data_IF_485874332345
#
_entry.id   IF_485874332345
#
_cell.length_a   1.000
_cell.length_b   1.000
_cell.length_c   1.000
_cell.angle_alpha   90.00
_cell.angle_beta   90.00
_cell.angle_gamma   90.00
#
_symmetry.space_group_name_H-M   'P 1'
#
loop_
_entity.id
_entity.type
_entity.pdbx_description
1 polymer ?
#
# COMPACT_ATOMS: atom_id res chain seq x y z
N UNK A 1 -1.68 7.84 9.08
CA UNK A 1 -1.17 6.85 8.25
C UNK A 1 -0.44 7.20 6.82
N UNK A 2 -0.87 8.25 5.91
CA UNK A 2 0.09 8.51 5.02
C UNK A 2 1.39 8.48 5.22
N UNK A 3 1.78 9.76 6.06
CA UNK A 3 3.44 10.20 6.04
C UNK A 3 4.05 8.96 6.80
N UNK A 4 3.32 8.25 7.63
CA UNK A 4 3.89 7.27 8.38
C UNK A 4 4.24 5.85 7.11
N UNK A 5 3.52 5.61 6.42
CA UNK A 5 3.81 4.85 4.94
C UNK A 5 4.84 5.22 4.02
N UNK A 6 5.00 6.77 4.01
CA UNK A 6 6.51 7.64 3.30
C UNK A 6 7.46 7.22 3.85
N UNK A 7 7.53 7.21 5.20
CA UNK A 7 8.52 7.12 6.38
C UNK A 7 8.95 5.76 6.28
N UNK A 8 8.19 4.60 5.71
CA UNK A 8 8.16 3.46 6.17
C UNK A 8 9.07 3.10 4.52
N UNK A 9 8.34 3.60 3.72
CA UNK A 9 9.39 3.43 1.87
C UNK A 9 10.52 4.17 2.34
N UNK A 10 10.65 5.15 2.64
CA UNK A 10 11.67 5.97 3.02
C UNK A 10 12.81 4.71 3.93
N UNK A 11 12.57 4.00 4.62
CA UNK A 11 13.67 3.32 5.77
C UNK A 11 13.88 2.11 4.75
N UNK A 12 13.00 1.60 3.84
CA UNK A 12 13.56 0.57 2.96
C UNK A 12 14.08 0.90 1.63
N UNK A 13 15.02 2.30 1.70
CA UNK A 13 15.90 2.55 0.85
C UNK A 13 15.12 2.92 -0.52
N UNK A 14 13.82 3.77 -0.31
CA UNK A 14 13.06 3.81 -1.29
C UNK A 14 13.25 5.34 -1.17
N UNK A 15 13.37 6.21 -2.77
CA UNK A 15 13.57 7.50 -2.56
C UNK A 15 12.14 8.50 -2.05
N UNK A 16 12.55 9.53 -1.50
CA UNK A 16 11.15 10.44 -1.35
C UNK A 16 10.06 10.49 -2.18
N UNK A 17 10.88 11.05 -3.37
CA UNK A 17 9.34 11.08 -4.62
C UNK A 17 8.89 9.76 -5.00
N UNK A 18 9.44 8.91 -5.07
CA UNK A 18 8.68 7.41 -4.76
C UNK A 18 7.84 6.74 -3.61
N UNK A 19 8.19 7.13 -2.95
CA UNK A 19 7.27 7.04 -1.72
C UNK A 19 5.73 7.95 -2.10
N UNK A 20 6.11 9.34 -2.37
CA UNK A 20 5.24 10.23 -2.46
C UNK A 20 4.21 9.91 -3.53
N UNK A 21 4.79 8.85 -4.75
CA UNK A 21 4.01 8.65 -5.87
C UNK A 21 2.91 7.68 -4.96
N UNK A 22 4.01 6.50 -4.66
CA UNK A 22 3.22 5.05 -4.04
C UNK A 22 1.68 5.99 -3.00
N UNK A 23 2.45 6.86 -2.25
CA UNK A 23 1.03 7.33 -1.48
C UNK A 23 -0.19 7.58 -2.28
N UNK A 24 0.51 8.47 -3.82
CA UNK A 24 -0.94 8.98 -4.17
C UNK A 24 -1.27 8.07 -4.82
N UNK A 25 -1.01 6.82 -5.55
CA UNK A 25 -1.27 5.43 -5.93
C UNK A 25 -2.53 4.76 -4.88
N UNK A 26 -2.22 4.95 -3.68
CA UNK A 26 -3.23 4.18 -2.85
C UNK A 26 -4.21 5.64 -2.88
N UNK A 27 -4.30 6.71 -2.80
CA UNK A 27 -5.10 7.75 -3.30
C UNK A 27 -5.92 7.51 -4.23
N UNK A 28 -5.78 7.20 -5.29
CA UNK A 28 -6.01 6.44 -6.51
C UNK A 28 -7.13 5.57 -6.31
N UNK A 29 -6.62 4.39 -5.63
CA UNK A 29 -7.44 3.29 -5.33
C UNK A 29 -8.17 3.33 -4.45
N UNK A 30 -7.99 4.39 -3.18
CA UNK A 30 -9.23 4.88 -2.67
C UNK A 30 -10.55 5.37 -2.66
N UNK A 31 -9.75 6.02 -3.72
CA UNK A 31 -11.11 6.59 -5.04
C UNK A 31 -12.03 6.01 -5.96
N UNK A 32 -11.36 4.94 -6.52
CA UNK A 32 -11.71 3.93 -7.03
C UNK A 32 -12.49 2.97 -6.41
N UNK A 33 -12.18 2.33 -5.20
CA UNK A 33 -12.66 1.58 -4.24
C UNK A 33 -14.28 2.63 -3.88
N UNK A 34 -14.11 3.51 -3.66
CA UNK A 34 -14.80 4.34 -2.72
C UNK A 34 -14.77 4.20 -1.35
N UNK A 35 -13.81 3.80 -0.63
CA UNK A 35 -13.06 3.24 0.85
C UNK A 35 -11.86 4.27 0.74
N UNK A 36 -11.64 5.01 1.86
CA UNK A 36 -10.22 5.36 2.08
C UNK A 36 -9.51 4.20 2.78
N UNK A 37 -8.36 3.92 2.02
CA UNK A 37 -7.51 2.58 2.23
C UNK A 37 -6.72 3.32 3.38
N UNK A 38 -6.34 4.27 3.98
CA UNK A 38 -5.80 4.97 4.68
C UNK A 38 -6.40 4.79 6.18
N UNK A 39 -7.61 4.39 6.33
CA UNK A 39 -8.40 4.41 7.56
C UNK A 39 -8.54 3.40 7.94
N UNK A 40 -8.38 1.55 6.96
CA UNK A 40 -8.29 0.54 7.36
C UNK A 40 -6.49 0.04 8.34
N UNK A 41 -7.05 0.13 9.26
CA UNK A 41 -5.87 -0.50 10.03
C UNK A 41 -5.72 -1.69 10.50
N UNK A 42 -6.31 -2.42 9.97
CA UNK A 42 -6.08 -4.48 9.41
C UNK A 42 -5.68 -4.60 8.70
N UNK A 43 -4.54 -5.19 8.82
CA UNK A 43 -4.08 -5.85 7.10
C UNK A 43 -5.17 -6.70 6.46
N UNK A 44 -6.08 -7.62 7.73
CA UNK A 44 -6.93 -8.36 7.41
C UNK A 44 -8.26 -7.64 6.42
N UNK A 45 -8.42 -6.23 6.55
CA UNK A 45 -9.49 -5.67 5.46
C UNK A 45 -8.43 -5.10 4.57
N UNK A 46 -7.39 -5.20 4.00
CA UNK A 46 -6.59 -4.86 2.74
C UNK A 46 -6.33 -6.04 2.08
N UNK A 47 -6.01 -7.05 2.50
CA UNK A 47 -5.88 -8.31 1.78
C UNK A 47 -6.61 -8.41 0.93
N UNK A 48 -8.31 -8.42 0.97
CA UNK A 48 -9.37 -8.52 -0.21
C UNK A 48 -9.21 -7.30 -1.29
N UNK A 49 -8.57 -6.39 -0.92
CA UNK A 49 -8.40 -4.76 -1.85
C UNK A 49 -6.98 -5.69 -2.77
N UNK A 50 -6.51 -6.26 -2.20
CA UNK A 50 -4.59 -6.28 -2.97
C UNK A 50 -5.80 -7.55 -3.37
N UNK A 51 -5.85 -8.31 -3.51
CA UNK A 51 -6.38 -9.82 -4.01
C UNK A 51 -7.15 -8.91 -5.10
N UNK A 52 -8.12 -8.05 -4.80
CA UNK A 52 -9.03 -7.47 -6.10
C UNK A 52 -8.00 -6.87 -7.58
N UNK A 53 -7.18 -5.70 -6.79
CA UNK A 53 -6.29 -5.25 -7.73
C UNK A 53 -4.98 -5.59 -8.63
N UNK A 54 -4.73 -6.94 -7.79
CA UNK A 54 -3.87 -7.78 -8.55
C UNK A 54 -4.21 -8.75 -10.09
N UNK A 55 -3.23 -9.53 -10.58
CA UNK A 55 -3.23 -10.09 -12.11
C UNK A 55 -4.00 -11.10 -11.29
N UNK A 56 -5.20 -11.28 -12.36
CA UNK A 56 -6.34 -11.66 -12.41
C UNK A 56 -7.81 -11.03 -11.12
N UNK A 57 -7.13 -10.09 -10.73
CA UNK A 57 -8.87 -9.39 -10.11
C UNK A 57 -9.45 -8.53 -10.91
N UNK A 58 -10.06 -8.74 -10.18
CA UNK A 58 -12.00 -7.61 -10.46
C UNK A 58 -11.35 -6.27 -11.19
N UNK A 59 -10.46 -5.96 -10.09
CA UNK A 59 -9.94 -4.62 -11.01
C UNK A 59 -8.19 -4.42 -11.29
N UNK A 60 -7.95 -5.38 -11.73
CA UNK A 60 -6.55 -5.78 -12.21
C UNK A 60 -6.00 -4.34 -13.20
N UNK A 61 -7.35 -4.17 -14.07
CA UNK A 61 -6.84 -2.83 -15.29
C UNK A 61 -6.32 -1.54 -13.82
N UNK A 62 -7.17 -1.04 -13.15
CA UNK A 62 -6.23 -0.21 -11.99
C UNK A 62 -5.35 -0.70 -11.64
N UNK A 63 -5.25 -1.70 -11.25
CA UNK A 63 -3.58 -2.53 -10.32
C UNK A 63 -2.71 -2.51 -11.38
N UNK A 64 -3.10 -2.45 -12.51
CA UNK A 64 -1.93 -2.58 -13.58
C UNK A 64 -1.57 -1.08 -14.88
N UNK A 65 -2.30 0.00 -13.61
CA UNK A 65 -2.13 1.06 -14.14
C UNK A 65 -0.73 1.46 -14.24
N UNK A 66 0.26 2.50 -14.76
CA UNK A 66 1.40 3.18 -14.71
C UNK A 66 2.41 1.61 -14.38
N UNK A 67 2.39 0.72 -15.66
CA UNK A 67 3.03 -0.68 -15.49
C UNK A 67 3.28 -1.40 -14.09
N UNK A 68 1.61 -1.38 -13.53
CA UNK A 68 1.38 -1.99 -12.21
C UNK A 68 2.11 -1.74 -11.21
N UNK A 69 2.32 -0.10 -10.80
CA UNK A 69 2.50 0.48 -9.56
C UNK A 69 1.53 0.43 -8.63
N UNK A 70 0.54 0.97 -8.98
CA UNK A 70 -0.87 0.72 -7.36
C UNK A 70 -1.05 -0.26 -7.32
N UNK A 71 -0.84 -1.70 -7.62
CA UNK A 71 -0.77 -3.22 -6.74
C UNK A 71 0.20 -3.19 -6.01
N UNK A 72 1.83 -2.42 -6.50
CA UNK A 72 3.05 -2.63 -6.06
C UNK A 72 2.35 -1.71 -4.68
N UNK A 73 1.64 -0.72 -4.70
CA UNK A 73 1.58 0.37 -3.48
C UNK A 73 0.83 -0.38 -3.12
N UNK A 74 0.10 -1.19 -2.77
CA UNK A 74 -1.45 -1.32 -1.76
C UNK A 74 -0.86 -2.76 -1.51
N UNK A 75 0.22 -3.37 -2.24
CA UNK A 75 1.26 -4.53 -1.68
C UNK A 75 1.59 -3.83 -0.73
N UNK A 76 2.76 -2.91 -1.06
CA UNK A 76 3.86 -2.60 0.40
C UNK A 76 2.74 -1.40 1.52
N UNK A 77 1.89 -1.45 1.07
CA UNK A 77 0.47 -0.81 2.32
C UNK A 77 0.04 -1.74 3.21
N UNK A 78 -0.09 -3.05 2.69
CA UNK A 78 -0.15 -3.92 3.01
C UNK A 78 0.81 -4.74 3.89
N UNK A 79 1.96 -4.67 3.73
CA UNK A 79 3.09 -5.14 4.46
C UNK A 79 3.51 -3.89 5.77
N UNK A 80 3.25 -2.23 5.45
CA UNK A 80 3.33 -2.01 6.27
C UNK A 80 2.40 -2.14 7.18
N UNK A 81 1.46 -2.71 7.23
CA UNK A 81 -0.09 -2.34 8.42
C UNK A 81 0.63 -4.10 8.61
N UNK A 82 1.00 -5.02 8.13
CA UNK A 82 1.60 -6.32 8.85
C UNK A 82 2.70 -6.48 9.79
N UNK A 83 3.71 -5.47 8.95
CA UNK A 83 4.99 -5.20 10.10
C UNK A 83 4.73 -4.39 10.96
N UNK A 84 3.33 -4.15 11.44
CA UNK A 84 2.64 -3.37 12.32
C UNK A 84 3.49 -1.68 12.13
N UNK A 85 2.48 -1.09 13.00
CA UNK A 85 2.75 0.16 13.28
C UNK A 85 3.33 0.55 15.01
N UNK A 86 3.81 -0.85 15.29
CA UNK A 86 4.65 -1.53 16.58
C UNK A 86 6.23 -1.25 15.98
N UNK A 87 6.85 -0.77 14.91
CA UNK A 87 8.29 -0.91 14.43
C UNK A 87 8.78 -0.16 13.96
N UNK A 88 8.19 1.43 14.26
CA UNK A 88 9.33 2.41 14.15
C UNK A 88 10.70 2.17 14.88
N UNK A 89 11.67 1.14 14.47
CA UNK A 89 12.45 0.49 15.07
C UNK A 89 12.73 -1.48 15.19
N UNK A 90 12.97 -1.64 13.79
CA UNK A 90 13.25 -2.98 13.27
C UNK A 90 13.82 -3.66 14.51
N UNK A 91 13.17 -5.46 14.63
CA UNK A 91 13.73 -6.33 13.58
C UNK A 91 12.26 -7.41 13.14
N UNK A 92 13.02 -8.55 12.76
CA UNK A 92 11.74 -9.31 11.85
C UNK A 92 10.53 -9.80 12.05
N UNK A 93 9.77 -9.83 11.33
CA UNK A 93 8.78 -11.18 10.93
C UNK A 93 9.09 -12.68 11.58
N UNK A 94 7.98 -13.40 11.82
CA UNK A 94 8.15 -14.99 12.34
C UNK A 94 7.02 -15.59 11.35
#
# INVERSE_FOLDING_TARGET
>A
MREQFQQYMQTQNYQKKTAQEYARFIEDLSRHCGRNIYELSSASDLEPLVARYNSGGVDHAEGNKYNGEPRAAIKRYLEFLQAGASSFGLPPVR
#
